data_IF_646510542424
#
_entry.id   IF_646510542424
#
_cell.length_a   1.000
_cell.length_b   1.000
_cell.length_c   1.000
_cell.angle_alpha   90.00
_cell.angle_beta   90.00
_cell.angle_gamma   90.00
#
_symmetry.space_group_name_H-M   'P 1'
#
loop_
_entity.id
_entity.type
_entity.pdbx_description
1 polymer ?
#
# COMPACT_ATOMS: atom_id res chain seq x y z
N UNK A 1 -10.98 -11.62 -40.03
CA UNK A 1 -9.91 -10.92 -39.87
C UNK A 1 -8.67 -11.87 -39.19
N UNK A 2 -7.47 -11.81 -39.27
CA UNK A 2 -6.70 -12.97 -38.91
C UNK A 2 -6.59 -12.19 -37.34
N UNK A 3 -6.90 -12.23 -36.34
CA UNK A 3 -6.79 -11.82 -35.25
C UNK A 3 -5.21 -12.55 -34.60
N UNK A 4 -3.88 -12.25 -35.39
CA UNK A 4 -2.78 -12.54 -34.36
C UNK A 4 -2.72 -12.07 -32.86
N UNK A 5 -2.91 -12.46 -32.18
CA UNK A 5 -2.47 -12.23 -30.32
C UNK A 5 -0.91 -11.30 -30.46
N UNK A 6 -1.63 -10.09 -30.38
CA UNK A 6 -0.21 -9.28 -30.58
C UNK A 6 0.08 -9.60 -29.18
N UNK A 7 1.51 -9.37 -28.93
CA UNK A 7 2.48 -9.32 -27.86
C UNK A 7 2.30 -8.48 -27.16
N UNK A 8 2.15 -8.38 -25.78
CA UNK A 8 2.02 -7.90 -25.04
C UNK A 8 3.75 -6.54 -24.89
N UNK A 9 3.13 -5.56 -24.34
CA UNK A 9 3.64 -4.21 -24.57
C UNK A 9 4.89 -4.41 -23.06
N UNK A 10 6.42 -4.78 -23.41
CA UNK A 10 7.35 -4.85 -22.27
C UNK A 10 8.35 -3.85 -22.68
N UNK A 11 7.90 -2.58 -21.77
CA UNK A 11 9.32 -1.35 -22.13
C UNK A 11 10.56 -1.80 -21.92
N UNK A 12 11.81 -1.43 -22.47
CA UNK A 12 12.93 -1.86 -22.38
C UNK A 12 13.55 -1.15 -21.46
N UNK A 13 12.83 0.41 -20.95
CA UNK A 13 14.02 1.10 -19.53
C UNK A 13 12.27 0.71 -18.86
N UNK A 14 12.69 1.32 -17.51
CA UNK A 14 11.69 2.15 -16.58
C UNK A 14 11.44 2.96 -17.27
N UNK A 15 11.81 4.06 -17.71
CA UNK A 15 11.30 5.67 -18.47
C UNK A 15 10.84 4.71 -19.96
N UNK A 16 10.37 3.60 -20.34
CA UNK A 16 9.68 3.63 -21.69
C UNK A 16 8.93 3.83 -21.40
N UNK A 17 8.16 4.80 -22.33
CA UNK A 17 6.45 5.13 -22.38
C UNK A 17 5.69 3.78 -23.40
N UNK A 18 4.61 3.88 -23.17
CA UNK A 18 3.73 3.11 -24.29
C UNK A 18 3.88 3.81 -25.36
N UNK A 19 3.65 3.23 -26.59
CA UNK A 19 3.02 3.50 -27.69
C UNK A 19 1.50 4.43 -28.25
N UNK A 20 1.00 4.47 -28.41
CA UNK A 20 -0.29 4.58 -28.63
C UNK A 20 -1.30 3.94 -29.02
N UNK A 21 -1.00 2.66 -29.69
CA UNK A 21 -1.78 1.43 -29.85
C UNK A 21 -2.03 0.55 -28.51
N UNK A 22 -0.94 1.12 -27.41
CA UNK A 22 -1.24 0.23 -26.11
C UNK A 22 -2.10 1.07 -25.42
N UNK A 23 -1.67 2.32 -25.36
CA UNK A 23 -2.90 3.24 -24.64
C UNK A 23 -4.33 3.00 -24.98
N UNK A 24 -4.82 2.26 -26.17
CA UNK A 24 -5.91 1.95 -26.98
C UNK A 24 -6.53 1.25 -26.50
N UNK A 25 -5.66 -0.05 -26.07
CA UNK A 25 -5.79 -1.21 -25.71
C UNK A 25 -6.54 -1.41 -24.02
N UNK A 26 -5.02 -0.69 -23.33
CA UNK A 26 -5.58 -0.27 -22.31
C UNK A 26 -6.70 0.64 -21.99
N UNK A 27 -7.03 1.71 -22.50
CA UNK A 27 -8.62 2.15 -22.78
C UNK A 27 -9.50 0.76 -23.54
N UNK A 28 -9.73 0.40 -24.15
CA UNK A 28 -10.81 -0.95 -24.46
C UNK A 28 -10.76 -2.41 -23.69
N UNK A 29 -9.72 -2.28 -22.65
CA UNK A 29 -9.87 -3.29 -21.83
C UNK A 29 -10.13 -2.55 -20.65
N UNK A 30 -10.60 -0.76 -20.21
CA UNK A 30 -11.37 -0.37 -19.08
C UNK A 30 -12.52 -0.16 -19.62
N UNK A 31 -12.98 -0.69 -20.74
CA UNK A 31 -14.51 0.18 -21.56
C UNK A 31 -14.14 1.52 -20.97
N UNK A 32 -13.43 1.81 -21.80
CA UNK A 32 -13.05 3.61 -21.54
C UNK A 32 -12.95 4.29 -20.23
N UNK A 33 -13.03 3.16 -19.04
CA UNK A 33 -13.54 4.17 -17.47
C UNK A 33 -12.54 4.64 -17.07
N UNK A 34 -11.94 5.17 -16.51
CA UNK A 34 -10.99 5.80 -14.94
C UNK A 34 -10.34 4.17 -14.43
N UNK A 35 -9.53 4.00 -14.28
CA UNK A 35 -9.17 2.68 -13.71
C UNK A 35 -9.40 2.70 -11.90
N UNK A 36 -9.17 3.80 -11.39
CA UNK A 36 -9.59 4.43 -9.94
C UNK A 36 -10.87 3.74 -9.24
N UNK A 37 -11.77 3.55 -10.27
CA UNK A 37 -12.90 3.16 -9.87
C UNK A 37 -14.02 4.35 -9.44
N UNK A 38 -13.73 5.48 -9.77
CA UNK A 38 -14.77 6.53 -9.93
C UNK A 38 -15.81 6.76 -10.31
N UNK A 39 -15.80 5.38 -11.67
CA UNK A 39 -17.06 5.23 -12.63
C UNK A 39 -17.11 6.42 -14.01
N UNK A 40 -15.57 7.60 -13.74
CA UNK A 40 -15.58 8.32 -15.12
C UNK A 40 -15.16 8.19 -16.37
N UNK A 41 -15.93 8.14 -17.34
CA UNK A 41 -15.56 8.09 -18.69
C UNK A 41 -14.30 8.67 -19.10
N UNK A 42 -13.14 8.30 -19.83
CA UNK A 42 -12.14 8.66 -20.49
C UNK A 42 -12.61 9.24 -21.85
N UNK A 43 -12.78 10.40 -22.33
CA UNK A 43 -12.18 11.02 -23.22
C UNK A 43 -10.91 11.87 -23.59
N UNK A 44 -10.58 10.69 -24.37
CA UNK A 44 -8.77 11.69 -24.83
C UNK A 44 -8.76 13.15 -25.78
N UNK A 45 -9.91 13.42 -26.11
CA UNK A 45 -10.09 14.65 -26.97
C UNK A 45 -10.16 16.26 -25.81
N UNK A 46 -10.62 15.56 -24.24
CA UNK A 46 -11.33 16.62 -23.55
C UNK A 46 -10.28 16.60 -22.25
N UNK A 47 -10.14 15.32 -21.98
CA UNK A 47 -9.98 15.02 -20.80
C UNK A 47 -8.02 14.94 -20.57
N UNK A 48 -7.71 15.15 -19.55
CA UNK A 48 -6.22 14.61 -19.11
C UNK A 48 -6.15 13.47 -19.16
N UNK A 49 -5.62 12.71 -19.23
CA UNK A 49 -5.48 10.95 -19.23
C UNK A 49 -3.57 10.84 -18.90
N UNK A 50 -3.43 10.50 -17.51
CA UNK A 50 -2.26 10.13 -17.37
C UNK A 50 -1.97 8.43 -17.60
N UNK A 51 -0.70 7.60 -18.43
CA UNK A 51 -0.74 6.14 -17.87
C UNK A 51 0.10 5.49 -16.87
N UNK A 52 -0.28 5.14 -15.97
CA UNK A 52 0.36 5.06 -14.14
C UNK A 52 0.63 3.59 -14.15
N UNK A 53 1.37 3.28 -13.46
CA UNK A 53 1.07 1.73 -13.11
C UNK A 53 0.98 1.47 -11.91
N UNK A 54 0.12 -0.15 -11.83
CA UNK A 54 -0.85 -0.48 -10.91
C UNK A 54 0.15 -0.76 -10.11
N UNK A 55 1.13 -1.54 -9.70
CA UNK A 55 2.22 -1.59 -8.68
C UNK A 55 3.28 -0.37 -9.07
N UNK A 56 3.76 0.43 -8.38
CA UNK A 56 4.73 1.07 -8.73
C UNK A 56 6.33 0.51 -9.46
N UNK A 57 7.15 0.83 -9.75
CA UNK A 57 8.26 0.33 -9.94
C UNK A 57 8.74 0.09 -8.71
N UNK A 58 9.24 1.32 -8.02
CA UNK A 58 9.62 1.28 -6.85
C UNK A 58 9.27 0.11 -5.97
N UNK A 59 7.93 -0.18 -5.70
CA UNK A 59 7.45 -1.45 -5.12
C UNK A 59 7.50 -2.36 -5.55
N UNK A 60 8.26 -2.76 -6.45
CA UNK A 60 8.34 -3.93 -7.49
C UNK A 60 7.66 -4.70 -8.39
N UNK A 61 6.99 -3.19 -9.00
CA UNK A 61 6.09 -3.09 -10.00
C UNK A 61 6.99 -3.60 -11.56
N UNK A 62 6.62 -3.92 -12.59
CA UNK A 62 7.36 -4.20 -13.69
C UNK A 62 6.93 -3.08 -14.81
N UNK A 63 7.54 -2.84 -15.17
CA UNK A 63 7.54 -1.72 -16.80
C UNK A 63 6.46 -2.84 -17.81
N UNK A 64 5.64 -2.94 -17.61
CA UNK A 64 4.44 -4.14 -18.63
C UNK A 64 3.01 -3.40 -18.96
N UNK A 65 2.17 -3.92 -19.89
CA UNK A 65 1.15 -3.47 -19.81
C UNK A 65 0.70 -3.93 -19.18
N UNK A 66 0.58 -5.56 -18.77
CA UNK A 66 -0.56 -5.70 -17.80
C UNK A 66 -0.36 -5.08 -16.21
N UNK A 67 0.71 -4.32 -16.32
CA UNK A 67 0.25 -3.53 -14.85
C UNK A 67 0.97 -2.03 -15.58
N UNK A 68 -0.22 -1.63 -15.98
CA UNK A 68 -0.28 -0.61 -16.94
C UNK A 68 -2.07 -0.35 -16.70
N UNK A 69 -2.10 1.16 -15.95
CA UNK A 69 -3.59 1.23 -16.20
C UNK A 69 -3.55 2.83 -16.65
N UNK A 70 -4.44 3.32 -17.08
CA UNK A 70 -5.05 4.94 -17.58
C UNK A 70 -6.06 5.26 -16.33
N UNK A 71 -5.76 6.21 -16.12
CA UNK A 71 -5.96 7.47 -15.06
C UNK A 71 -6.15 8.95 -15.70
N UNK A 72 -7.56 9.11 -14.91
CA UNK A 72 -8.15 10.55 -14.92
C UNK A 72 -6.52 11.53 -13.98
N UNK A 73 -6.09 12.51 -14.89
CA UNK A 73 -5.01 13.62 -13.99
C UNK A 73 -5.37 13.59 -12.22
N UNK A 74 -6.35 13.84 -12.42
CA UNK A 74 -7.01 14.16 -10.64
C UNK A 74 -7.11 12.87 -9.89
N UNK A 75 -7.59 12.03 -10.31
CA UNK A 75 -7.45 10.60 -9.88
C UNK A 75 -6.01 9.96 -9.91
N UNK A 76 -4.95 10.32 -10.67
CA UNK A 76 -3.48 10.06 -10.67
C UNK A 76 -3.00 10.68 -9.81
N UNK A 77 -3.16 11.98 -9.37
CA UNK A 77 -2.50 12.80 -8.16
C UNK A 77 -2.90 11.86 -7.04
N UNK A 78 -4.31 11.90 -7.05
CA UNK A 78 -4.91 11.26 -5.20
C UNK A 78 -3.88 9.37 -5.02
N UNK A 79 -4.00 8.90 -6.32
CA UNK A 79 -3.13 7.70 -6.29
C UNK A 79 -1.44 7.51 -5.86
N UNK A 80 -0.70 9.12 -6.38
CA UNK A 80 0.67 9.55 -6.14
C UNK A 80 0.72 9.96 -4.86
N UNK A 81 -0.47 10.66 -3.68
CA UNK A 81 0.07 10.80 -2.77
C UNK A 81 -0.38 9.86 -1.77
N UNK A 82 -1.16 9.42 -2.44
CA UNK A 82 -1.34 7.93 -1.08
C UNK A 82 -0.60 6.87 -1.12
N UNK A 83 0.51 6.68 -2.12
CA UNK A 83 1.26 5.75 -2.16
C UNK A 83 2.87 6.46 -1.97
N UNK A 84 3.06 8.25 -1.83
CA UNK A 84 3.98 8.51 -1.51
C UNK A 84 3.71 8.43 0.42
N UNK A 85 2.90 8.72 0.75
CA UNK A 85 2.27 8.59 2.31
C UNK A 85 2.72 7.04 2.94
N UNK A 86 2.27 6.25 2.32
CA UNK A 86 2.41 4.73 2.61
C UNK A 86 3.99 4.35 2.24
N UNK A 87 4.67 5.08 1.61
CA UNK A 87 6.17 4.69 1.41
C UNK A 87 7.18 5.72 2.94
N UNK A 88 6.45 6.74 3.33
CA UNK A 88 6.82 7.42 4.20
C UNK A 88 6.87 7.01 5.35
N UNK A 89 5.62 6.20 5.59
CA UNK A 89 5.30 5.76 7.06
C UNK A 89 6.46 4.17 6.74
N UNK A 90 6.67 3.71 5.78
CA UNK A 90 6.98 2.28 5.59
C UNK A 90 8.58 3.05 6.16
N UNK A 91 9.11 3.74 5.34
CA UNK A 91 10.68 4.23 5.62
C UNK A 91 10.54 4.69 7.49
N UNK A 92 9.27 5.37 7.89
CA UNK A 92 9.69 5.32 9.38
C UNK A 92 9.63 4.66 10.06
N UNK A 93 9.41 3.10 9.97
CA UNK A 93 9.23 1.82 10.36
C UNK A 93 10.81 1.26 10.33
N UNK A 94 10.64 0.69 8.99
CA UNK A 94 12.27 0.20 8.51
C UNK A 94 13.11 1.81 9.40
N UNK A 95 13.55 2.83 9.53
CA UNK A 95 14.85 3.63 10.32
C UNK A 95 14.49 3.71 11.80
N UNK A 96 12.87 3.14 12.42
CA UNK A 96 12.88 2.61 13.77
C UNK A 96 13.69 1.75 14.15
N UNK A 97 13.69 0.81 13.46
CA UNK A 97 14.25 -0.65 13.32
C UNK A 97 15.88 -0.95 13.63
N UNK A 98 16.73 0.19 12.70
CA UNK A 98 18.09 0.20 12.51
C UNK A 98 18.37 1.29 13.48
N UNK A 99 17.78 1.81 13.64
CA UNK A 99 18.64 3.03 15.14
C UNK A 99 17.81 2.72 16.35
N UNK A 100 17.28 1.70 16.47
CA UNK A 100 16.54 0.72 18.03
C UNK A 100 17.74 1.33 18.79
N UNK A 101 18.53 2.19 19.53
CA UNK A 101 18.86 2.07 20.68
C UNK A 101 17.78 2.06 21.55
N UNK A 102 17.54 0.73 21.93
CA UNK A 102 16.46 0.32 23.02
C UNK A 102 16.00 1.57 24.18
N UNK A 103 15.31 3.07 23.73
CA UNK A 103 14.98 3.83 24.81
C UNK A 103 14.02 2.84 25.62
N UNK A 104 14.69 2.75 27.01
CA UNK A 104 13.63 2.27 28.11
C UNK A 104 12.18 2.94 27.86
N UNK A 105 11.08 2.00 27.86
CA UNK A 105 9.96 2.66 27.77
C UNK A 105 9.66 4.04 29.38
N UNK A 106 9.78 4.88 29.55
CA UNK A 106 9.51 5.83 30.58
C UNK A 106 7.67 6.02 30.40
N UNK A 107 7.15 4.69 30.76
CA UNK A 107 5.66 4.93 30.74
C UNK A 107 5.29 5.92 32.19
N UNK A 108 4.64 6.31 32.88
CA UNK A 108 3.52 6.50 34.26
C UNK A 108 3.58 5.15 34.82
N UNK A 109 4.14 5.12 36.08
CA UNK A 109 4.51 3.85 36.58
C UNK A 109 2.91 2.94 37.20
N UNK A 110 3.10 2.32 37.62
CA UNK A 110 1.73 1.21 37.53
C UNK A 110 1.46 1.80 38.67
N UNK A 111 -0.27 2.19 38.96
CA UNK A 111 -1.28 2.95 40.16
C UNK A 111 -0.28 1.72 41.05
N UNK A 112 -0.24 2.80 42.49
CA UNK A 112 -0.12 2.08 43.86
C UNK A 112 -1.14 1.10 44.17
N UNK A 113 -1.10 -0.57 44.19
CA UNK A 113 -2.00 -1.32 44.44
C UNK A 113 -2.60 -1.42 45.81
N UNK A 114 -4.16 -1.77 46.25
CA UNK A 114 -4.52 -1.54 47.36
C UNK A 114 -3.20 -2.13 48.58
N UNK A 115 -3.40 -1.98 49.38
CA UNK A 115 -2.84 -2.87 50.83
C UNK A 115 -3.37 -4.36 50.46
N UNK A 116 -3.15 -5.07 50.87
CA UNK A 116 -3.49 -6.79 50.46
C UNK A 116 -4.04 -7.02 52.15
N UNK A 117 -3.46 -6.03 53.02
CA UNK A 117 -3.80 -6.57 54.74
C UNK A 117 -3.62 -7.96 55.00
N UNK A 118 -3.59 -8.92 54.64
CA UNK A 118 -2.94 -10.11 54.71
C UNK A 118 -2.78 -10.60 56.00
N UNK A 119 -1.87 -9.62 56.71
CA UNK A 119 -1.58 -10.82 58.14
C UNK A 119 -2.82 -11.21 58.89
N UNK A 120 -3.90 -10.43 58.67
CA UNK A 120 -4.69 -11.22 59.48
C UNK A 120 -5.87 -12.17 58.89
N UNK A 121 -5.36 -12.93 57.58
CA UNK A 121 -6.11 -14.05 57.20
C UNK A 121 -5.40 -15.04 57.38
N UNK A 122 -7.28 -15.81 58.20
CA UNK A 122 -6.89 -17.17 58.59
C UNK A 122 -5.57 -18.20 57.84
N UNK A 123 -5.16 -18.58 58.12
CA UNK A 123 -3.68 -19.64 57.66
C UNK A 123 -4.46 -20.64 57.42
N UNK A 124 -4.87 -21.79 56.56
CA UNK A 124 -5.36 -22.88 56.72
C UNK A 124 -4.50 -23.56 56.47
N UNK A 125 -3.57 -23.82 57.70
CA UNK A 125 -2.23 -25.20 58.03
C UNK A 125 -2.27 -26.75 57.15
N UNK A 126 -2.22 -26.87 55.63
CA UNK A 126 -2.63 -28.15 55.66
C UNK A 126 -2.10 -28.93 56.29
N UNK A 127 -3.13 -30.19 56.53
CA UNK A 127 -3.29 -30.90 57.82
C UNK A 127 -2.52 -32.12 56.71
N UNK A 128 -1.13 -32.63 57.13
CA UNK A 128 -0.71 -33.55 57.05
C UNK A 128 -1.06 -35.11 58.01
N UNK A 129 -2.25 -35.49 57.47
CA UNK A 129 -2.71 -36.74 58.48
C UNK A 129 -3.08 -37.55 57.21
N UNK A 130 -2.28 -38.87 57.18
CA UNK A 130 -2.74 -39.80 56.59
C UNK A 130 -3.78 -40.51 57.03
#
# INVERSE_FOLDING_TARGET
>A
MRTAKLKEWVGRRPESMPGQTVLFRLHAKQGGICACGCGQVMNFNVDKIDCDHIVALIDGGENRESNLQLLLNACHKVKTAAEASARSEERKHKAKAFTALRRPKRGAGFPKAEPQRSATRKIEKWSLLS
#
